data_IF_554630892205
#
_entry.id   IF_554630892205
#
_cell.length_a   1.000
_cell.length_b   1.000
_cell.length_c   1.000
_cell.angle_alpha   90.00
_cell.angle_beta   90.00
_cell.angle_gamma   90.00
#
_symmetry.space_group_name_H-M   'P 1'
#
loop_
_entity.id
_entity.type
_entity.pdbx_description
1 polymer ?
#
# COMPACT_ATOMS: atom_id res chain seq x y z
N UNK A 1 -17.24 17.48 30.28
CA UNK A 1 -17.33 16.11 30.69
C UNK A 1 -17.54 15.43 32.15
N UNK A 2 -17.16 16.42 32.90
CA UNK A 2 -17.08 15.65 34.31
C UNK A 2 -18.97 15.79 34.54
N UNK A 3 -19.62 16.97 34.38
CA UNK A 3 -21.31 16.97 34.56
C UNK A 3 -21.96 15.89 33.90
N UNK A 4 -21.16 15.02 32.70
CA UNK A 4 -21.69 14.09 31.84
C UNK A 4 -21.41 12.58 32.69
N UNK A 5 -20.27 12.51 33.58
CA UNK A 5 -20.01 11.31 34.34
C UNK A 5 -20.97 11.65 35.63
N UNK A 6 -20.99 12.72 35.93
CA UNK A 6 -21.63 12.78 37.43
C UNK A 6 -23.52 12.20 36.85
N UNK A 7 -23.68 12.48 35.81
CA UNK A 7 -25.69 12.08 35.40
C UNK A 7 -25.25 10.55 34.54
N UNK A 8 -24.39 10.10 33.80
CA UNK A 8 -24.37 8.77 33.58
C UNK A 8 -22.95 7.84 33.52
N UNK A 9 -22.52 8.38 35.11
CA UNK A 9 -21.70 7.19 35.68
C UNK A 9 -20.42 7.38 35.09
N UNK A 10 -18.90 7.06 35.89
CA UNK A 10 -17.74 6.66 35.16
C UNK A 10 -17.60 5.23 34.18
N UNK A 11 -17.15 5.26 32.93
CA UNK A 11 -17.60 4.10 31.85
C UNK A 11 -16.12 4.99 31.35
N UNK A 12 -15.33 3.63 30.89
CA UNK A 12 -13.64 3.40 29.85
C UNK A 12 -14.21 4.76 28.98
N UNK A 13 -15.33 5.14 27.66
CA UNK A 13 -15.01 5.87 27.05
C UNK A 13 -15.13 6.91 27.37
N UNK A 14 -15.83 7.59 28.28
CA UNK A 14 -15.90 9.18 28.90
C UNK A 14 -14.49 9.24 29.39
N UNK A 15 -13.31 8.32 29.99
CA UNK A 15 -12.39 8.24 30.77
C UNK A 15 -10.98 8.49 29.90
N UNK A 16 -11.56 7.55 28.28
CA UNK A 16 -10.60 7.77 27.58
C UNK A 16 -10.76 9.32 26.97
N UNK A 17 -11.78 9.77 26.54
CA UNK A 17 -12.33 11.20 26.00
C UNK A 17 -11.71 12.17 26.80
N UNK A 18 -11.74 12.13 28.46
CA UNK A 18 -11.09 13.04 29.06
C UNK A 18 -9.60 12.96 29.22
N UNK A 19 -8.84 11.96 29.35
CA UNK A 19 -7.57 11.70 28.90
C UNK A 19 -7.21 12.32 27.30
N UNK A 20 -8.10 12.05 26.01
CA UNK A 20 -7.70 13.04 25.06
C UNK A 20 -7.77 14.56 25.36
N UNK A 21 -8.72 14.80 26.22
CA UNK A 21 -8.80 16.05 25.97
C UNK A 21 -7.85 17.25 27.31
N UNK A 22 -7.50 16.43 28.03
CA UNK A 22 -6.11 16.68 28.78
C UNK A 22 -4.86 16.61 28.14
N UNK A 23 -4.72 15.62 27.07
CA UNK A 23 -3.55 16.07 26.81
C UNK A 23 -3.35 17.23 25.49
N UNK A 24 -4.78 17.39 24.79
CA UNK A 24 -4.85 19.00 23.97
C UNK A 24 -4.90 20.01 24.35
N UNK A 25 -5.25 19.53 26.24
CA UNK A 25 -4.96 20.61 26.88
C UNK A 25 -3.66 21.04 27.55
N UNK A 26 -2.90 20.71 27.28
CA UNK A 26 -1.26 20.32 27.69
C UNK A 26 -1.43 20.06 28.96
N UNK A 27 -2.18 19.42 29.88
CA UNK A 27 -3.03 19.29 31.09
C UNK A 27 -2.37 17.69 31.75
N UNK A 28 -1.15 16.98 31.24
CA UNK A 28 -0.42 16.21 31.52
C UNK A 28 -0.89 15.82 32.98
N UNK A 29 -0.18 16.35 33.66
CA UNK A 29 -0.99 15.72 35.45
C UNK A 29 -2.42 15.22 35.61
N UNK A 30 -3.34 15.82 34.56
CA UNK A 30 -4.97 15.00 34.77
C UNK A 30 -5.18 13.94 34.03
N UNK A 31 -3.84 13.90 32.56
CA UNK A 31 -4.20 12.85 31.23
C UNK A 31 -3.43 11.79 32.21
N UNK A 32 -2.17 11.63 33.32
CA UNK A 32 -1.80 10.64 33.70
C UNK A 32 -2.95 10.28 34.99
N UNK A 33 -3.26 11.14 35.19
CA UNK A 33 -4.70 10.10 36.33
C UNK A 33 -5.11 9.50 35.66
N UNK A 34 -6.08 9.89 34.72
CA UNK A 34 -7.14 9.35 33.76
C UNK A 34 -7.00 7.98 33.57
N UNK A 35 -5.29 7.88 33.05
CA UNK A 35 -4.79 6.81 32.27
C UNK A 35 -4.53 5.73 33.27
N UNK A 36 -4.18 6.12 34.62
CA UNK A 36 -3.65 5.22 35.54
C UNK A 36 -4.86 4.66 36.55
N UNK A 37 -5.95 5.56 36.23
CA UNK A 37 -7.11 4.77 36.70
C UNK A 37 -7.68 3.99 35.99
N UNK A 38 -7.45 4.06 35.01
CA UNK A 38 -7.42 2.91 33.58
C UNK A 38 -6.78 1.57 33.80
N UNK A 39 -6.13 1.84 34.11
CA UNK A 39 -5.39 0.85 33.96
C UNK A 39 -5.05 0.01 35.05
N UNK A 40 -5.53 0.45 36.86
CA UNK A 40 -6.04 0.02 37.73
C UNK A 40 -7.40 -0.70 37.81
N UNK A 41 -8.61 -0.34 36.88
CA UNK A 41 -9.54 -0.74 36.55
C UNK A 41 -9.72 -1.72 35.48
N UNK A 42 -8.82 -1.82 34.65
CA UNK A 42 -8.54 -3.09 33.87
C UNK A 42 -7.26 -3.36 33.55
N UNK A 43 -6.88 -3.70 34.58
CA UNK A 43 -5.28 -4.08 34.90
C UNK A 43 -4.80 -5.26 33.57
N UNK A 44 -5.90 -5.72 33.32
CA UNK A 44 -5.40 -7.06 32.11
C UNK A 44 -5.70 -6.05 30.32
N UNK A 45 -6.20 -4.94 30.38
CA UNK A 45 -5.96 -4.33 29.44
C UNK A 45 -4.52 -3.57 28.89
N UNK A 46 -4.06 -4.30 28.16
CA UNK A 46 -2.38 -4.47 27.63
C UNK A 46 -2.66 -2.44 26.52
N UNK A 47 -3.49 -2.04 26.52
CA UNK A 47 -3.50 -0.78 25.82
C UNK A 47 -3.35 0.07 26.60
N UNK A 48 -3.99 0.46 27.90
CA UNK A 48 -3.81 1.10 29.16
C UNK A 48 -2.64 1.22 29.76
N UNK A 49 -2.17 -0.26 29.70
CA UNK A 49 -0.65 -0.57 30.83
C UNK A 49 -0.08 0.15 29.56
N UNK A 50 0.35 0.20 28.30
CA UNK A 50 1.13 0.67 27.63
C UNK A 50 1.24 2.31 27.21
N UNK A 51 -0.42 3.43 27.46
CA UNK A 51 0.00 4.37 27.14
C UNK A 51 0.39 4.68 28.72
N UNK A 52 0.25 4.06 29.94
CA UNK A 52 1.00 4.57 31.00
C UNK A 52 2.07 4.49 30.90
N UNK A 53 2.69 3.46 30.45
CA UNK A 53 4.12 3.37 30.50
C UNK A 53 5.01 4.59 29.37
N UNK A 54 3.96 5.09 28.21
CA UNK A 54 4.43 6.20 27.52
C UNK A 54 4.40 7.79 28.46
N UNK A 55 3.39 7.47 29.36
CA UNK A 55 3.42 9.06 30.13
C UNK A 55 4.47 8.74 31.00
N UNK A 56 4.91 7.38 31.95
CA UNK A 56 6.10 7.27 32.77
C UNK A 56 7.44 8.20 32.37
N UNK A 57 7.45 7.25 30.90
CA UNK A 57 8.68 7.64 29.79
C UNK A 57 8.52 9.32 29.60
N UNK A 58 7.67 10.17 29.27
CA UNK A 58 7.36 11.53 29.08
C UNK A 58 7.47 12.42 29.99
N UNK A 59 7.25 11.80 31.72
CA UNK A 59 7.47 12.34 32.87
C UNK A 59 8.79 12.24 33.43
N UNK A 60 9.59 11.44 32.38
CA UNK A 60 10.96 11.03 33.39
C UNK A 60 11.02 9.72 34.03
N UNK A 61 9.97 9.34 34.29
CA UNK A 61 10.31 8.02 34.95
C UNK A 61 10.60 6.90 34.64
N UNK A 62 12.03 7.04 34.08
CA UNK A 62 12.38 5.60 32.67
C UNK A 62 12.46 4.16 33.58
N UNK A 63 12.18 4.06 34.80
CA UNK A 63 12.25 2.93 35.03
C UNK A 63 10.95 2.54 35.40
N UNK A 64 9.74 3.20 35.57
CA UNK A 64 8.32 2.50 35.59
C UNK A 64 7.80 2.42 34.16
N UNK A 65 7.95 3.20 33.14
CA UNK A 65 8.08 2.77 32.21
C UNK A 65 8.67 1.45 31.23
N UNK A 66 10.24 1.44 31.73
CA UNK A 66 10.68 0.16 31.35
C UNK A 66 9.96 -1.41 31.53
N UNK A 67 9.41 -0.84 33.30
CA UNK A 67 9.04 -1.87 33.98
C UNK A 67 7.22 -2.15 33.69
N UNK A 68 6.88 -1.56 33.02
CA UNK A 68 5.25 -1.02 32.68
C UNK A 68 5.37 -2.06 31.02
N UNK A 69 6.13 -1.64 30.23
CA UNK A 69 6.93 -2.46 29.24
C UNK A 69 6.51 -3.52 28.76
N UNK A 70 7.72 -4.13 29.75
CA UNK A 70 8.22 -5.29 30.17
C UNK A 70 6.87 -6.16 31.24
N UNK A 71 6.28 -5.97 31.79
CA UNK A 71 5.18 -6.41 32.28
C UNK A 71 4.03 -6.83 31.00
N UNK A 72 3.64 -5.59 29.79
CA UNK A 72 2.76 -5.98 28.84
C UNK A 72 3.32 -6.74 27.98
N UNK A 73 4.79 -7.27 28.05
CA UNK A 73 5.16 -8.12 26.79
C UNK A 73 5.36 -9.47 27.34
N UNK A 74 5.43 -9.81 29.03
CA UNK A 74 5.43 -10.95 29.93
C UNK A 74 4.34 -11.62 29.36
N UNK A 75 3.25 -10.80 29.56
CA UNK A 75 1.58 -11.28 29.45
C UNK A 75 1.60 -11.81 27.79
N UNK A 76 1.53 -10.59 26.87
CA UNK A 76 1.37 -10.85 25.57
C UNK A 76 2.88 -10.19 24.65
N UNK A 77 3.42 -11.45 24.14
CA UNK A 77 4.75 -11.13 24.16
C UNK A 77 4.91 -10.32 22.56
N UNK A 78 3.43 -10.48 21.52
CA UNK A 78 3.74 -10.26 20.41
C UNK A 78 2.55 -8.79 20.40
N UNK A 79 2.52 -8.35 21.26
CA UNK A 79 1.99 -7.03 21.59
C UNK A 79 2.91 -5.81 21.10
N UNK A 80 2.71 -5.68 19.83
CA UNK A 80 3.27 -4.54 18.67
C UNK A 80 3.39 -3.12 19.67
N UNK A 81 2.37 -2.72 20.13
CA UNK A 81 2.27 -1.21 20.16
C UNK A 81 3.46 -1.06 22.07
N UNK A 82 3.64 -2.05 22.51
CA UNK A 82 4.27 -2.21 23.95
C UNK A 82 5.99 -2.39 22.93
N UNK A 83 5.70 -3.48 22.06
CA UNK A 83 7.46 -3.58 21.39
C UNK A 83 8.14 -2.49 20.87
N UNK A 84 7.04 -1.48 20.30
CA UNK A 84 7.50 -0.45 19.56
C UNK A 84 7.87 0.55 20.88
N UNK A 85 6.65 0.93 21.45
CA UNK A 85 7.08 1.95 23.27
C UNK A 85 8.51 1.20 23.63
N UNK A 86 8.66 -0.18 23.55
CA UNK A 86 10.10 -0.17 24.54
C UNK A 86 11.29 0.21 23.26
N UNK A 87 10.95 -0.10 21.77
CA UNK A 87 11.84 0.49 21.20
C UNK A 87 12.53 2.38 21.11
N UNK A 88 11.07 3.32 21.15
CA UNK A 88 11.21 4.15 21.72
C UNK A 88 11.82 4.71 22.76
N UNK A 89 11.62 3.76 23.75
CA UNK A 89 11.99 3.96 25.15
C UNK A 89 13.81 3.89 24.88
N UNK A 90 14.15 2.50 23.96
CA UNK A 90 15.92 2.56 24.16
C UNK A 90 16.25 3.71 23.55
N UNK A 91 15.72 4.08 22.44
CA UNK A 91 16.34 5.12 21.40
C UNK A 91 16.74 6.40 22.17
N UNK A 92 15.58 6.91 23.02
CA UNK A 92 15.56 8.25 23.87
C UNK A 92 16.23 8.05 25.37
N UNK A 93 16.80 6.35 25.47
CA UNK A 93 17.50 6.37 26.70
C UNK A 93 18.96 6.08 25.61
N UNK A 94 19.63 6.57 24.52
CA UNK A 94 20.68 6.43 23.80
C UNK A 94 21.39 4.71 23.94
N UNK A 95 20.26 3.84 24.18
CA UNK A 95 20.70 2.63 23.43
C UNK A 95 20.78 1.78 22.50
N UNK A 96 21.17 2.23 21.58
CA UNK A 96 20.99 2.14 20.26
C UNK A 96 20.78 0.64 19.71
N UNK A 97 22.35 -0.25 20.53
CA UNK A 97 21.90 -1.66 20.29
C UNK A 97 20.41 -2.47 20.63
N UNK A 98 20.24 -1.67 21.90
CA UNK A 98 18.80 -2.39 22.48
C UNK A 98 17.70 -2.08 21.21
N UNK A 99 17.63 -0.95 20.98
CA UNK A 99 17.01 -0.35 20.16
C UNK A 99 16.44 -0.71 18.83
N UNK A 100 18.22 -1.42 18.10
CA UNK A 100 17.96 -2.00 17.20
C UNK A 100 17.14 -3.45 17.06
N UNK A 101 17.87 -3.96 18.05
CA UNK A 101 17.34 -5.74 18.55
C UNK A 101 16.20 -5.56 18.74
N UNK A 102 14.87 -4.54 19.35
CA UNK A 102 14.24 -4.41 19.17
C UNK A 102 12.90 -4.24 17.93
N UNK A 103 13.42 -3.25 17.25
CA UNK A 103 13.59 -3.11 15.68
C UNK A 103 12.88 -4.51 14.85
N UNK A 104 14.59 -4.47 15.02
CA UNK A 104 14.33 -5.86 14.42
C UNK A 104 13.21 -7.71 15.22
N UNK A 105 13.16 -7.52 15.85
CA UNK A 105 12.44 -8.34 16.41
C UNK A 105 10.85 -7.96 16.07
N UNK A 106 10.40 -6.82 16.52
CA UNK A 106 9.30 -5.96 15.81
C UNK A 106 8.83 -6.28 14.36
N UNK A 107 9.96 -6.43 13.15
CA UNK A 107 9.58 -6.31 11.96
C UNK A 107 9.77 -7.91 11.90
N UNK A 108 10.33 -8.78 12.01
CA UNK A 108 10.45 -10.41 11.82
C UNK A 108 9.41 -10.90 12.58
N UNK A 109 8.72 -10.37 13.86
CA UNK A 109 7.54 -11.37 14.37
C UNK A 109 6.30 -11.24 13.23
N UNK A 110 6.37 -12.43 12.79
CA UNK A 110 5.12 -12.47 11.63
C UNK A 110 3.40 -12.68 12.62
N UNK A 111 3.62 -12.67 14.12
CA UNK A 111 2.44 -12.34 14.79
C UNK A 111 2.12 -10.88 14.68
N UNK A 112 2.80 -10.14 14.83
CA UNK A 112 3.04 -8.30 14.72
C UNK A 112 1.82 -8.62 12.73
N UNK A 113 1.25 -7.22 13.26
CA UNK A 113 0.34 -7.11 12.23
C UNK A 113 0.95 -6.55 10.90
N UNK A 114 0.96 -7.03 9.57
CA UNK A 114 1.57 -6.61 8.46
C UNK A 114 1.46 -4.94 8.43
N UNK A 115 0.26 -4.58 8.62
CA UNK A 115 0.36 -2.51 8.14
C UNK A 115 1.01 -2.01 9.65
N UNK A 116 1.23 -2.90 10.89
CA UNK A 116 1.80 -2.22 12.31
C UNK A 116 3.66 -2.29 11.17
N UNK A 117 3.94 -3.56 11.01
CA UNK A 117 5.38 -4.19 10.61
C UNK A 117 5.26 -2.82 9.28
N UNK A 118 4.91 -2.86 7.97
CA UNK A 118 4.88 -1.75 7.61
C UNK A 118 5.34 -0.46 7.92
N UNK A 119 4.64 0.23 8.67
CA UNK A 119 4.76 1.42 9.48
C UNK A 119 5.98 1.41 9.91
N UNK A 120 6.17 0.50 10.90
CA UNK A 120 7.89 0.33 11.44
C UNK A 120 8.90 0.18 10.39
N UNK A 121 8.72 -0.61 9.47
CA UNK A 121 9.38 -0.04 8.34
C UNK A 121 9.98 1.11 7.63
N UNK A 122 8.87 2.06 7.42
CA UNK A 122 8.99 3.11 6.95
C UNK A 122 9.47 4.05 6.98
N UNK A 123 9.32 3.83 8.68
CA UNK A 123 10.22 4.61 9.76
C UNK A 123 11.93 4.13 9.92
N UNK A 124 12.05 2.85 9.87
CA UNK A 124 13.30 2.39 10.06
C UNK A 124 14.22 2.48 8.67
N UNK A 125 13.05 3.08 7.32
CA UNK A 125 14.15 3.18 6.02
C UNK A 125 14.19 4.98 6.58
N UNK A 126 13.31 5.75 6.66
CA UNK A 126 13.66 7.07 7.00
C UNK A 126 14.87 7.46 8.25
N UNK A 127 14.79 6.58 8.85
CA UNK A 127 16.00 6.82 9.27
C UNK A 127 17.67 6.47 8.98
N UNK A 128 17.39 5.16 8.52
CA UNK A 128 18.50 4.76 7.73
C UNK A 128 18.92 5.30 6.31
N UNK A 129 18.01 6.39 5.98
CA UNK A 129 18.57 7.12 4.75
C UNK A 129 19.22 8.43 5.23
N UNK A 130 18.88 8.54 6.82
CA UNK A 130 19.40 9.79 7.46
C UNK A 130 20.75 9.44 7.47
N UNK A 131 21.00 8.23 8.37
CA UNK A 131 22.25 7.29 9.27
C UNK A 131 23.50 7.47 7.67
N UNK A 132 22.90 6.94 6.51
CA UNK A 132 23.57 6.15 5.54
C UNK A 132 22.67 6.34 4.11
N UNK A 133 23.08 6.93 3.18
CA UNK A 133 22.52 6.92 1.53
C UNK A 133 23.01 5.40 0.99
N UNK A 134 23.64 4.22 1.96
CA UNK A 134 23.44 2.61 1.46
C UNK A 134 22.29 2.18 1.83
N UNK A 135 21.48 1.93 0.85
CA UNK A 135 20.35 0.68 0.94
C UNK A 135 20.70 -0.66 1.24
N UNK A 136 21.62 -0.92 1.16
CA UNK A 136 22.00 -2.45 1.85
C UNK A 136 21.25 -3.47 3.43
N UNK A 137 21.70 -2.26 4.07
CA UNK A 137 21.00 -2.20 5.64
C UNK A 137 19.51 -2.37 5.10
N UNK A 138 18.87 -1.48 4.54
CA UNK A 138 16.96 -1.83 4.40
C UNK A 138 16.59 -2.68 3.23
N UNK A 139 17.61 -3.09 2.53
CA UNK A 139 17.40 -4.28 1.52
C UNK A 139 17.41 -5.66 2.47
N UNK A 140 18.58 -6.03 3.41
CA UNK A 140 18.55 -6.74 3.85
C UNK A 140 17.72 -7.41 4.80
N UNK A 141 17.22 -5.75 5.41
CA UNK A 141 15.98 -5.95 6.57
C UNK A 141 14.78 -6.82 5.51
N UNK A 142 14.33 -6.07 4.56
CA UNK A 142 13.48 -6.38 3.50
C UNK A 142 13.66 -8.17 3.10
N UNK A 143 14.68 -8.32 3.03
CA UNK A 143 14.62 -10.26 2.61
C UNK A 143 14.77 -10.66 3.52
N UNK A 144 14.93 -10.44 5.26
CA UNK A 144 14.32 -10.64 6.08
C UNK A 144 12.87 -11.59 6.08
N UNK A 145 12.47 -10.41 6.62
CA UNK A 145 10.78 -9.88 6.93
C UNK A 145 10.60 -11.21 5.78
N UNK A 146 10.83 -11.17 4.17
CA UNK A 146 10.12 -11.67 3.31
C UNK A 146 10.25 -13.45 3.54
N UNK A 147 11.55 -13.34 3.96
CA UNK A 147 11.82 -14.90 4.28
C UNK A 147 10.93 -15.58 5.79
N UNK A 148 11.05 -14.60 6.93
CA UNK A 148 10.07 -14.96 8.22
C UNK A 148 8.13 -14.99 7.50
N UNK A 149 8.24 -14.17 6.39
CA UNK A 149 6.55 -14.45 6.42
C UNK A 149 5.90 -14.29 5.04
N UNK A 150 6.60 -15.00 3.79
CA UNK A 150 5.91 -15.51 2.88
C UNK A 150 4.71 -15.16 2.02
N UNK A 151 3.93 -14.68 2.76
CA UNK A 151 2.43 -15.11 2.38
C UNK A 151 2.01 -13.80 2.82
N UNK A 152 2.64 -12.71 3.46
CA UNK A 152 2.38 -11.28 3.32
C UNK A 152 2.73 -10.16 2.09
N UNK A 153 1.50 -10.01 2.14
CA UNK A 153 0.89 -9.12 0.66
C UNK A 153 1.68 -7.64 0.67
N UNK A 154 1.77 -7.21 1.84
CA UNK A 154 2.09 -5.59 2.23
C UNK A 154 3.37 -5.10 1.98
N UNK A 155 4.38 -6.19 2.76
CA UNK A 155 5.81 -5.70 2.71
C UNK A 155 6.52 -5.93 1.26
N UNK A 156 5.92 -6.81 0.66
CA UNK A 156 6.53 -7.10 -0.74
C UNK A 156 6.51 -5.74 -1.23
N UNK A 157 4.98 -5.18 -1.31
CA UNK A 157 4.54 -3.91 -2.13
C UNK A 157 5.59 -2.88 -1.38
N UNK A 158 5.78 -2.74 -0.43
CA UNK A 158 6.34 -1.69 0.13
C UNK A 158 7.99 -1.58 -0.42
N UNK A 159 8.38 -3.14 -0.18
CA UNK A 159 9.59 -3.63 -0.98
C UNK A 159 10.07 -2.65 -2.25
N UNK A 160 9.04 -3.53 -2.92
CA UNK A 160 8.96 -3.11 -4.73
C UNK A 160 8.92 -1.53 -4.90
N UNK A 161 8.23 -0.61 -3.98
CA UNK A 161 8.25 0.65 -4.15
C UNK A 161 9.38 1.45 -3.56
N UNK A 162 9.75 1.04 -2.41
CA UNK A 162 11.40 0.88 -2.14
C UNK A 162 12.47 0.93 -3.39
N UNK A 163 12.80 -0.28 -3.74
CA UNK A 163 13.63 -0.56 -4.71
C UNK A 163 13.52 0.38 -6.32
N UNK A 164 12.07 0.39 -6.61
CA UNK A 164 11.54 1.99 -7.62
C UNK A 164 12.13 3.15 -7.71
N UNK A 165 12.19 3.49 -5.92
CA UNK A 165 12.62 4.72 -5.25
C UNK A 165 14.45 4.81 -5.30
N UNK A 166 14.84 3.67 -5.52
CA UNK A 166 16.11 3.77 -5.61
C UNK A 166 17.05 3.31 -7.33
N UNK A 167 16.16 3.57 -7.98
CA UNK A 167 16.57 3.26 -9.78
C UNK A 167 16.51 1.44 -9.70
N UNK A 168 16.24 0.74 -9.01
CA UNK A 168 16.40 -0.74 -8.86
C UNK A 168 15.42 -1.11 -9.54
N UNK A 169 15.11 -0.87 -10.72
CA UNK A 169 13.97 -1.31 -11.46
C UNK A 169 13.91 -3.08 -11.85
N UNK A 170 15.08 -3.47 -11.48
CA UNK A 170 15.63 -4.85 -12.07
C UNK A 170 14.99 -5.93 -10.55
N UNK A 171 15.28 -5.23 -9.88
CA UNK A 171 15.39 -6.08 -8.84
C UNK A 171 13.92 -5.95 -8.10
N UNK A 172 13.53 -5.29 -8.38
CA UNK A 172 11.68 -4.72 -8.30
C UNK A 172 11.03 -5.73 -8.62
N UNK A 173 11.23 -6.24 -10.06
CA UNK A 173 10.66 -7.37 -10.74
C UNK A 173 9.74 -8.77 -10.12
N UNK A 174 11.54 -9.25 -9.67
CA UNK A 174 10.26 -10.42 -8.76
C UNK A 174 9.81 -10.34 -7.46
N UNK A 175 9.99 -9.34 -7.16
CA UNK A 175 9.32 -8.66 -5.88
C UNK A 175 7.75 -8.32 -6.28
N UNK A 176 7.19 -7.82 -7.25
CA UNK A 176 6.23 -7.39 -8.04
C UNK A 176 5.67 -8.65 -7.68
N UNK A 177 6.21 -10.05 -8.63
CA UNK A 177 5.80 -10.84 -9.31
C UNK A 177 5.45 -11.89 -8.10
N UNK A 178 6.33 -11.76 -7.02
CA UNK A 178 5.82 -12.48 -5.52
C UNK A 178 4.45 -11.81 -5.19
N UNK A 179 4.03 -10.41 -5.08
CA UNK A 179 2.97 -9.98 -4.53
C UNK A 179 2.33 -10.24 -5.36
N UNK A 180 1.82 -10.82 -6.79
CA UNK A 180 0.58 -11.12 -7.40
C UNK A 180 0.67 -12.65 -7.54
N UNK A 181 1.09 -13.02 -7.23
CA UNK A 181 1.09 -14.96 -6.81
C UNK A 181 0.26 -14.68 -5.36
N UNK A 182 0.52 -13.73 -4.37
CA UNK A 182 0.13 -13.52 -3.18
C UNK A 182 -1.42 -13.10 -3.53
N UNK A 183 -1.71 -12.09 -4.03
CA UNK A 183 -2.69 -11.41 -4.61
C UNK A 183 -3.17 -11.01 -5.68
N UNK A 184 -3.16 -11.84 -6.60
CA UNK A 184 -4.00 -11.78 -8.32
C UNK A 184 -4.45 -10.57 -8.70
N UNK A 185 -5.31 -10.11 -7.69
CA UNK A 185 -5.97 -8.60 -7.91
C UNK A 185 -5.52 -7.49 -7.52
N UNK A 186 -4.05 -7.26 -7.36
CA UNK A 186 -3.46 -6.44 -6.78
C UNK A 186 -2.68 -5.43 -8.26
N UNK A 187 -3.85 -4.42 -8.68
CA UNK A 187 -3.69 -3.96 -9.62
C UNK A 187 -2.69 -2.85 -9.75
N UNK A 188 -1.84 -2.40 -8.38
CA UNK A 188 -0.79 -1.52 -8.16
C UNK A 188 0.25 -2.11 -8.78
N UNK A 189 0.56 -3.37 -8.38
CA UNK A 189 2.16 -4.22 -8.62
C UNK A 189 1.94 -4.63 -10.19
N UNK A 190 0.58 -5.04 -10.68
CA UNK A 190 0.02 -5.35 -12.28
C UNK A 190 0.72 -4.31 -13.09
N UNK A 191 0.13 -2.79 -12.73
CA UNK A 191 0.49 -1.93 -13.26
C UNK A 191 1.91 -1.12 -13.50
N UNK A 192 2.38 -1.65 -12.27
CA UNK A 192 4.01 -1.61 -12.42
C UNK A 192 4.66 -2.42 -13.33
N UNK A 193 4.50 -4.11 -13.36
CA UNK A 193 5.15 -4.22 -14.31
C UNK A 193 4.72 -4.26 -15.70
N UNK A 194 3.72 -3.75 -15.87
CA UNK A 194 3.20 -3.57 -16.81
C UNK A 194 4.00 -2.43 -18.02
N UNK A 195 4.04 -1.16 -16.89
CA UNK A 195 5.33 0.13 -17.45
C UNK A 195 6.11 -0.69 -17.83
N UNK A 196 6.90 -1.50 -17.20
CA UNK A 196 7.93 -1.94 -17.10
C UNK A 196 7.93 -2.86 -18.49
N UNK A 197 7.11 -3.60 -18.72
CA UNK A 197 7.05 -4.83 -19.80
C UNK A 197 6.99 -3.94 -21.38
N UNK A 198 6.05 -2.75 -21.29
CA UNK A 198 5.67 -1.42 -22.12
C UNK A 198 7.19 -1.00 -22.53
N UNK A 199 7.79 -0.57 -21.87
CA UNK A 199 9.15 0.34 -22.28
C UNK A 199 10.21 -0.41 -23.54
N UNK A 200 10.06 -2.06 -22.74
CA UNK A 200 10.98 -2.58 -23.20
C UNK A 200 10.55 -3.17 -24.66
N UNK A 201 8.95 -2.74 -24.53
CA UNK A 201 8.45 -3.25 -25.97
C UNK A 201 8.29 -4.98 -25.69
N UNK A 202 8.24 -5.59 -24.82
CA UNK A 202 7.81 -6.65 -24.64
C UNK A 202 6.19 -7.28 -24.47
N UNK A 203 5.78 -7.19 -25.67
CA UNK A 203 4.21 -7.80 -25.95
C UNK A 203 4.12 -9.09 -25.71
N UNK A 204 5.03 -9.62 -25.35
CA UNK A 204 4.43 -11.34 -24.65
C UNK A 204 4.37 -10.97 -22.87
N UNK A 205 5.13 -10.51 -22.75
CA UNK A 205 4.81 -10.27 -20.99
C UNK A 205 3.65 -9.33 -20.67
N UNK A 206 3.53 -8.09 -22.11
CA UNK A 206 2.35 -7.37 -21.76
C UNK A 206 0.78 -8.12 -21.88
N UNK A 207 0.78 -9.13 -22.27
CA UNK A 207 -0.11 -10.20 -23.13
C UNK A 207 -0.77 -10.97 -21.43
N UNK A 208 0.97 -11.54 -21.05
CA UNK A 208 1.08 -11.91 -19.66
C UNK A 208 0.11 -11.78 -18.55
N UNK A 209 0.45 -10.52 -18.32
CA UNK A 209 -0.22 -9.37 -17.51
C UNK A 209 -1.63 -8.71 -17.77
N UNK A 210 -1.93 -8.54 -18.91
CA UNK A 210 -3.24 -7.85 -18.96
C UNK A 210 -4.64 -9.32 -18.83
N UNK A 211 -4.10 -10.09 -19.60
CA UNK A 211 -5.08 -10.72 -19.58
C UNK A 211 -5.54 -11.45 -17.86
N UNK A 212 -4.67 -12.13 -17.08
CA UNK A 212 -5.09 -11.88 -16.01
C UNK A 212 -5.54 -10.52 -15.04
N UNK A 213 -5.13 -9.80 -15.62
CA UNK A 213 -5.45 -8.43 -14.91
C UNK A 213 -7.32 -8.29 -15.69
N UNK A 214 -7.47 -8.47 -16.61
CA UNK A 214 -9.05 -8.11 -16.94
C UNK A 214 -9.48 -9.28 -16.28
N UNK A 215 -9.25 -10.85 -15.65
CA UNK A 215 -10.58 -11.81 -15.40
C UNK A 215 -10.36 -11.31 -13.66
N UNK A 216 -8.81 -10.54 -13.18
CA UNK A 216 -9.17 -10.51 -11.74
C UNK A 216 -9.90 -8.71 -11.33
N UNK A 217 -9.55 -8.08 -12.66
CA UNK A 217 -10.80 -6.45 -13.08
C UNK A 217 -10.97 -6.23 -13.80
N UNK A 218 -12.50 -6.89 -13.45
CA UNK A 218 -12.97 -6.23 -15.63
C UNK A 218 -13.18 -5.11 -15.79
N UNK A 219 -13.69 -4.51 -14.91
CA UNK A 219 -13.66 -2.75 -14.69
C UNK A 219 -12.85 -2.03 -15.52
N UNK A 220 -11.35 -2.51 -15.14
CA UNK A 220 -9.85 -1.94 -15.73
C UNK A 220 -9.88 -2.00 -17.17
N UNK A 221 -9.87 -1.16 -17.37
CA UNK A 221 -10.35 -0.56 -18.82
C UNK A 221 -8.71 -0.44 -19.14
N UNK A 222 -7.63 0.21 -18.62
CA UNK A 222 -6.21 0.05 -18.77
C UNK A 222 -5.77 -1.50 -19.64
N UNK A 223 -6.39 -2.43 -19.08
CA UNK A 223 -5.64 -3.74 -19.03
C UNK A 223 -6.44 -4.03 -20.78
N UNK A 224 -7.63 -3.94 -21.12
CA UNK A 224 -8.13 -4.00 -22.42
C UNK A 224 -7.16 -3.17 -23.70
N UNK A 225 -6.92 -1.70 -22.86
CA UNK A 225 -6.26 -1.14 -24.54
C UNK A 225 -4.96 -1.37 -23.98
N UNK A 226 -4.15 -1.89 -23.53
CA UNK A 226 -2.33 -2.22 -23.26
C UNK A 226 -3.04 -3.73 -24.27
N UNK A 227 -3.44 -4.98 -24.00
CA UNK A 227 -4.04 -5.87 -24.19
C UNK A 227 -4.24 -5.76 -25.96
N UNK A 228 -4.88 -4.90 -26.24
CA UNK A 228 -5.21 -4.57 -27.60
C UNK A 228 -3.99 -4.18 -28.41
N UNK A 229 -3.63 -3.45 -27.92
CA UNK A 229 -1.94 -2.87 -28.57
C UNK A 229 -1.32 -3.77 -28.47
N UNK A 230 -0.87 -4.42 -27.64
CA UNK A 230 -0.37 -5.60 -28.04
C UNK A 230 -0.50 -6.85 -28.63
N UNK A 231 -1.62 -7.09 -28.98
CA UNK A 231 -1.94 -7.83 -29.38
C UNK A 231 -2.23 -7.27 -31.45
N UNK A 232 -2.23 -6.19 -31.46
CA UNK A 232 -2.41 -5.51 -32.76
C UNK A 232 -0.39 -5.13 -32.98
N UNK A 233 0.17 -5.10 -32.19
CA UNK A 233 1.60 -5.49 -32.67
C UNK A 233 2.41 -6.51 -32.71
N UNK A 234 1.19 -7.80 -32.13
CA UNK A 234 1.49 -8.97 -32.67
C UNK A 234 1.27 -9.55 -34.02
N UNK A 235 0.22 -8.82 -34.50
CA UNK A 235 -0.22 -9.02 -35.80
C UNK A 235 -1.65 -9.85 -35.65
N UNK A 236 -2.19 -9.42 -34.52
CA UNK A 236 -3.18 -10.68 -33.87
C UNK A 236 -4.81 -9.72 -33.96
N UNK A 237 -5.05 -9.33 -35.37
CA UNK A 237 -6.09 -8.30 -35.57
C UNK A 237 -7.11 -8.60 -34.95
N UNK A 238 -7.61 -9.99 -35.18
CA UNK A 238 -9.07 -10.20 -34.86
C UNK A 238 -8.92 -10.49 -33.00
N UNK A 239 -7.79 -10.50 -32.63
CA UNK A 239 -7.70 -10.73 -31.45
C UNK A 239 -8.05 -9.49 -30.96
N UNK A 240 -7.30 -8.41 -31.28
CA UNK A 240 -7.36 -7.12 -30.78
C UNK A 240 -8.22 -6.28 -31.14
N UNK A 241 -8.71 -6.51 -32.13
CA UNK A 241 -10.84 -6.07 -32.41
C UNK A 241 -11.46 -6.81 -31.10
N UNK A 242 -11.49 -7.86 -31.09
CA UNK A 242 -12.27 -8.62 -30.06
C UNK A 242 -11.99 -7.95 -28.42
N UNK A 243 -11.13 -7.47 -28.39
CA UNK A 243 -10.89 -7.08 -26.78
C UNK A 243 -10.67 -5.97 -26.58
N UNK A 244 -10.67 -4.72 -27.75
CA UNK A 244 -11.80 -3.75 -28.00
C UNK A 244 -12.83 -3.77 -27.22
N UNK A 245 -14.06 -4.36 -28.48
CA UNK A 245 -15.16 -4.57 -28.21
C UNK A 245 -15.70 -5.06 -27.02
N UNK A 246 -15.10 -6.08 -26.48
CA UNK A 246 -14.95 -6.50 -24.99
C UNK A 246 -15.14 -5.15 -23.81
N UNK A 247 -13.90 -4.56 -23.95
CA UNK A 247 -13.56 -2.88 -23.10
C UNK A 247 -14.86 -1.95 -23.17
N UNK A 248 -15.54 -2.25 -24.58
CA UNK A 248 -16.74 -1.41 -24.85
C UNK A 248 -18.27 -1.76 -24.06
N UNK A 249 -18.01 -2.81 -23.90
CA UNK A 249 -19.38 -3.50 -22.61
C UNK A 249 -19.35 -3.17 -21.34
N UNK A 250 -17.91 -2.91 -20.57
CA UNK A 250 -17.30 -2.32 -19.20
C UNK A 250 -17.70 -0.70 -19.60
N UNK A 251 -17.66 -0.50 -20.30
CA UNK A 251 -17.81 1.24 -20.35
C UNK A 251 -18.79 1.75 -19.56
N UNK A 252 -18.57 2.50 -18.75
CA UNK A 252 -19.79 2.95 -17.51
C UNK A 252 -19.83 5.01 -18.16
N UNK A 253 -20.76 5.72 -17.59
CA UNK A 253 -21.00 6.79 -17.55
C UNK A 253 -19.87 8.01 -16.56
N UNK A 254 -19.00 6.56 -15.85
CA UNK A 254 -17.74 7.42 -15.09
C UNK A 254 -15.99 7.31 -15.88
N UNK A 255 -16.95 6.43 -17.00
CA UNK A 255 -15.44 6.15 -17.81
C UNK A 255 -14.97 7.47 -18.36
N UNK A 256 -13.50 7.58 -18.52
CA UNK A 256 -12.84 8.24 -19.19
C UNK A 256 -13.29 8.81 -20.92
N UNK A 257 -14.03 9.66 -21.07
CA UNK A 257 -13.92 9.60 -22.78
C UNK A 257 -12.97 9.51 -23.70
N UNK A 258 -12.17 9.82 -22.80
CA UNK A 258 -10.49 9.66 -24.25
C UNK A 258 -10.10 8.39 -23.88
N UNK A 259 -10.10 7.16 -23.46
CA UNK A 259 -10.36 6.11 -23.40
C UNK A 259 -11.04 5.53 -24.14
N UNK A 260 -12.34 5.99 -24.03
CA UNK A 260 -13.36 4.89 -24.58
C UNK A 260 -13.06 5.48 -26.14
N UNK A 261 -13.06 6.93 -26.76
CA UNK A 261 -12.20 7.49 -27.91
C UNK A 261 -11.47 6.31 -28.91
N UNK A 262 -10.39 6.44 -27.51
CA UNK A 262 -8.83 5.59 -28.00
C UNK A 262 -9.38 3.72 -28.44
N UNK A 263 -10.17 3.56 -27.89
CA UNK A 263 -10.63 2.39 -28.40
C UNK A 263 -11.19 2.22 -29.42
N UNK A 264 -12.33 3.30 -30.12
CA UNK A 264 -12.56 3.30 -31.57
C UNK A 264 -11.44 3.77 -32.41
N UNK A 265 -10.68 4.21 -32.02
CA UNK A 265 -9.51 4.87 -32.80
C UNK A 265 -8.85 3.47 -33.30
N UNK A 266 -8.45 2.72 -32.05
CA UNK A 266 -7.63 1.73 -32.61
C UNK A 266 -8.54 0.70 -33.44
N UNK A 267 -9.80 0.74 -33.09
CA UNK A 267 -11.05 -0.51 -34.31
C UNK A 267 -10.58 0.11 -34.94
N UNK A 268 -10.35 0.88 -35.32
CA UNK A 268 -10.86 1.86 -36.86
C UNK A 268 -9.29 1.93 -37.71
N UNK A 269 -8.33 1.78 -37.18
CA UNK A 269 -6.90 1.50 -37.19
C UNK A 269 -6.61 -0.22 -37.75
N UNK A 270 -7.60 -1.17 -37.08
CA UNK A 270 -7.82 -2.30 -37.41
C UNK A 270 -8.29 -2.95 -38.37
N UNK A 271 -9.48 -2.10 -38.69
CA UNK A 271 -10.68 -2.12 -39.87
C UNK A 271 -9.88 -1.54 -41.14
N UNK A 272 -9.17 -0.65 -40.94
CA UNK A 272 -8.49 0.05 -42.40
C UNK A 272 -7.28 -1.26 -42.65
N UNK A 273 -6.37 -1.47 -41.61
CA UNK A 273 -6.01 -2.97 -42.03
C UNK A 273 -6.06 -3.73 -42.60
N UNK A 274 -7.46 -4.06 -42.54
CA UNK A 274 -8.47 -5.38 -42.75
C UNK A 274 -9.08 -4.94 -44.19
N UNK A 275 -8.44 -3.65 -44.54
CA UNK A 275 -9.13 -3.35 -45.90
C UNK A 275 -11.14 -2.81 -46.13
N UNK A 276 -11.35 -2.96 -44.58
CA UNK A 276 -12.83 -2.84 -44.20
C UNK A 276 -12.79 -1.09 -44.05
N UNK A 277 -12.34 -0.30 -45.04
CA UNK A 277 -13.34 1.02 -44.98
C UNK A 277 -14.23 2.02 -44.75
N UNK A 278 -15.26 1.21 -44.68
CA UNK A 278 -16.50 1.72 -44.32
C UNK A 278 -16.72 1.76 -42.61
N UNK A 279 -16.17 0.09 -42.13
CA UNK A 279 -15.91 0.18 -40.93
C UNK A 279 -14.75 0.85 -40.05
N UNK A 280 -13.89 1.10 -40.97
CA UNK A 280 -12.88 2.26 -39.97
C UNK A 280 -13.30 3.26 -40.06
N UNK A 281 -14.41 4.27 -41.37
CA UNK A 281 -14.54 5.29 -41.23
C UNK A 281 -15.87 5.52 -39.82
N UNK A 282 -16.46 4.03 -39.97
CA UNK A 282 -17.55 4.45 -38.45
C UNK A 282 -16.54 4.25 -37.13
N UNK A 283 -15.84 3.71 -37.08
CA UNK A 283 -14.93 3.31 -35.79
C UNK A 283 -13.96 4.84 -35.73
N UNK A 284 -13.78 5.43 -36.75
CA UNK A 284 -13.14 6.98 -36.66
C UNK A 284 -14.08 7.85 -35.82
N UNK A 285 -15.52 7.95 -36.66
CA UNK A 285 -16.39 8.39 -36.78
C UNK A 285 -16.91 8.55 -34.63
N UNK A 286 -16.99 7.94 -34.31
CA UNK A 286 -17.49 6.85 -33.28
C UNK A 286 -15.85 7.51 -31.91
N UNK A 287 -15.04 7.86 -32.67
CA UNK A 287 -14.02 7.89 -31.80
C UNK A 287 -13.64 9.69 -31.65
N UNK A 288 -14.15 10.34 -32.58
CA UNK A 288 -14.37 11.61 -32.38
C UNK A 288 -16.07 12.41 -31.80
N UNK A 289 -17.01 11.31 -31.60
CA UNK A 289 -17.97 11.75 -30.70
C UNK A 289 -17.71 12.04 -29.17
N UNK A 290 -16.79 10.97 -28.91
CA UNK A 290 -15.96 10.84 -27.17
C UNK A 290 -14.90 11.80 -27.64
N UNK A 291 -14.19 11.93 -28.04
CA UNK A 291 -12.77 13.16 -28.02
C UNK A 291 -12.79 13.60 -29.77
N UNK A 292 -13.00 14.73 -29.73
CA UNK A 292 -13.29 15.50 -31.16
C UNK A 292 -11.63 15.87 -31.71
N UNK A 293 -11.08 15.54 -30.49
CA UNK A 293 -9.15 15.81 -30.62
C UNK A 293 -8.31 15.15 -30.79
N UNK A 294 -8.95 13.90 -30.68
CA UNK A 294 -8.31 12.18 -30.84
C UNK A 294 -7.22 12.16 -32.33
N UNK A 295 -6.18 12.62 -32.30
CA UNK A 295 -5.38 12.92 -32.70
C UNK A 295 -4.99 11.67 -34.34
N UNK A 296 -5.49 10.18 -33.45
CA UNK A 296 -5.01 8.75 -34.12
C UNK A 296 -6.17 9.03 -35.15
N UNK A 297 -7.64 9.39 -34.72
CA UNK A 297 -8.62 9.44 -35.57
C UNK A 297 -8.53 10.43 -36.24
N UNK A 298 -8.53 11.55 -36.08
CA UNK A 298 -8.30 12.60 -37.30
C UNK A 298 -6.93 12.22 -38.26
N UNK A 299 -6.05 12.06 -38.22
CA UNK A 299 -4.78 11.61 -38.95
C UNK A 299 -4.70 10.45 -40.21
N UNK A 300 -5.96 9.70 -39.11
CA UNK A 300 -6.46 8.35 -40.66
C UNK A 300 -7.43 8.54 -41.65
N UNK A 301 -8.59 9.79 -40.20
CA UNK A 301 -9.18 9.80 -41.30
C UNK A 301 -9.23 10.41 -42.50
N UNK A 302 -8.00 11.58 -42.91
CA UNK A 302 -7.56 11.77 -44.23
C UNK A 302 -7.00 11.30 -44.90
#
# INVERSE_FOLDING_TARGET
LDRLEQIIGKNEQLSMEKFRIYLQMEDDKKAFQEIEKLAEEYPMDMRYLTLLGDLYLQNGKKQEAYSTYQKVLSIEPDNAMAMFALASYYEQTGQKELYQQQIDTLLLNNQVPSETRVNVMREFIVQAEQESKDSTRVIAMFDRMLRQDPDDDQVPMLYAQYLLSKGMEKESIPVLKQVLQIDPTNTAARMTLLGSAIRKNDFQEVIGLCEPGIEANPESLEFYYYLGIAYYQAERLDDALAIYQRALQHVTADSKKEVVSDFYSMMGDIYHSKDKMAEAYAAYDSALVYNPSNIGALNNYA
#
